data_IF_609265161759
#
_entry.id   IF_609265161759
#
_cell.length_a   1.000
_cell.length_b   1.000
_cell.length_c   1.000
_cell.angle_alpha   90.00
_cell.angle_beta   90.00
_cell.angle_gamma   90.00
#
_symmetry.space_group_name_H-M   'P 1'
#
loop_
_entity.id
_entity.type
_entity.pdbx_description
1 polymer ?
#
# COMPACT_ATOMS: atom_id res chain seq x y z
N UNK A 1 -4.14 7.48 5.18
CA UNK A 1 -3.98 5.86 5.67
C UNK A 1 -4.41 5.93 6.70
N UNK A 2 -3.78 6.10 7.68
CA UNK A 2 -3.67 5.23 9.19
C UNK A 2 -4.91 5.79 9.92
N UNK A 3 -5.54 6.87 9.59
CA UNK A 3 -7.17 6.99 9.97
C UNK A 3 -8.02 5.93 9.78
N UNK A 4 -7.59 5.23 8.40
CA UNK A 4 -8.32 3.96 7.96
C UNK A 4 -8.13 2.74 8.41
N UNK A 5 -6.80 2.76 8.81
CA UNK A 5 -6.55 1.92 9.31
C UNK A 5 -7.21 1.95 10.66
N UNK A 6 -7.27 2.68 11.46
CA UNK A 6 -7.97 2.80 12.83
C UNK A 6 -9.53 2.61 13.18
N UNK A 7 -10.22 2.61 11.49
CA UNK A 7 -11.77 2.50 11.81
C UNK A 7 -11.38 0.84 11.31
N UNK A 8 -10.60 0.04 11.02
CA UNK A 8 -10.74 -1.03 10.74
C UNK A 8 -9.83 -2.01 11.45
N UNK A 9 -9.48 -1.46 12.98
CA UNK A 9 -8.53 -1.89 13.71
C UNK A 9 -9.28 -3.11 14.78
N UNK A 10 -8.50 -4.22 14.96
CA UNK A 10 -9.16 -5.18 16.07
C UNK A 10 -10.44 -5.76 15.31
N UNK A 11 -10.75 -6.49 14.14
CA UNK A 11 -11.91 -6.21 13.31
C UNK A 11 -12.62 -5.13 13.10
N UNK A 12 -12.80 -4.31 13.47
CA UNK A 12 -13.71 -3.08 13.68
C UNK A 12 -13.92 -2.95 14.50
N UNK A 13 -13.58 -3.67 16.21
CA UNK A 13 -14.09 -3.35 17.41
C UNK A 13 -14.13 -1.97 17.35
N UNK A 14 -15.36 -1.21 18.32
CA UNK A 14 -15.38 -0.05 18.83
C UNK A 14 -15.48 0.16 20.52
N UNK A 15 -14.06 0.92 20.07
CA UNK A 15 -13.52 1.06 22.05
C UNK A 15 -13.86 2.13 22.62
N UNK A 16 -14.57 3.14 21.47
CA UNK A 16 -14.86 4.64 21.99
C UNK A 16 -13.75 5.46 21.79
N UNK A 17 -12.86 5.23 21.02
CA UNK A 17 -11.70 6.43 21.32
C UNK A 17 -11.86 7.68 20.40
N UNK A 18 -12.55 7.53 19.54
CA UNK A 18 -13.39 8.68 18.91
C UNK A 18 -14.66 8.75 17.79
N UNK A 19 -15.12 9.75 18.11
CA UNK A 19 -16.64 10.02 17.17
C UNK A 19 -17.06 10.11 15.93
N UNK A 20 -15.87 10.70 15.25
CA UNK A 20 -15.76 10.78 13.73
C UNK A 20 -14.50 10.82 13.11
N UNK A 21 -14.51 10.69 11.73
CA UNK A 21 -13.26 10.22 11.11
C UNK A 21 -13.54 11.26 9.95
N UNK A 22 -11.95 12.11 9.78
CA UNK A 22 -11.63 12.62 8.06
C UNK A 22 -10.42 11.83 7.57
N UNK A 23 -11.06 11.06 6.41
CA UNK A 23 -9.67 10.92 5.83
C UNK A 23 -9.33 11.99 4.53
N UNK A 24 -8.50 12.42 4.20
CA UNK A 24 -7.86 13.32 3.38
C UNK A 24 -6.81 12.39 2.61
N UNK A 25 -7.15 11.79 1.01
CA UNK A 25 -6.52 11.35 0.58
C UNK A 25 -5.68 9.93 1.05
N UNK A 26 -6.64 9.40 1.23
CA UNK A 26 -6.27 7.99 1.96
C UNK A 26 -7.65 7.52 2.44
N UNK A 27 -7.71 5.65 2.19
CA UNK A 27 -8.70 5.04 3.01
C UNK A 27 -8.50 4.11 4.31
N UNK A 28 -9.07 2.92 4.34
CA UNK A 28 -8.76 1.86 4.97
C UNK A 28 -8.50 0.81 3.78
N UNK A 29 -8.72 0.72 2.66
CA UNK A 29 -8.19 -0.48 2.33
C UNK A 29 -6.38 0.06 1.59
N UNK A 30 -5.82 -0.48 1.63
CA UNK A 30 -4.13 -0.03 1.46
C UNK A 30 -3.61 -0.13 -0.40
N UNK A 31 -3.16 0.66 -0.55
CA UNK A 31 -3.00 0.89 -1.44
C UNK A 31 -1.81 -0.02 -2.40
N UNK A 32 -1.25 -0.86 -1.96
CA UNK A 32 0.13 -2.26 -1.63
C UNK A 32 -0.56 -3.18 -1.15
N UNK A 33 -0.43 -4.10 -1.64
CA UNK A 33 -0.54 -5.55 -1.06
C UNK A 33 -0.60 -5.14 0.59
N UNK A 34 -0.96 -5.81 2.00
CA UNK A 34 -0.69 -5.83 2.58
C UNK A 34 0.04 -7.41 3.26
N UNK A 35 1.37 -7.21 3.20
CA UNK A 35 2.11 -8.72 3.45
C UNK A 35 1.90 -9.25 4.82
N UNK A 36 1.58 -10.62 5.27
CA UNK A 36 1.55 -11.37 6.48
C UNK A 36 2.94 -11.83 6.78
N UNK A 37 3.54 -12.30 7.23
CA UNK A 37 4.75 -12.88 8.53
C UNK A 37 5.22 -13.84 7.38
N UNK A 38 4.64 -14.75 6.89
CA UNK A 38 5.29 -15.75 5.63
C UNK A 38 5.73 -14.79 4.43
N UNK A 39 5.30 -13.26 4.22
CA UNK A 39 5.67 -12.88 3.19
C UNK A 39 6.56 -11.72 3.25
N UNK A 40 6.12 -11.13 4.67
CA UNK A 40 7.50 -10.34 5.52
C UNK A 40 8.99 -11.29 5.57
N UNK A 41 8.88 -12.18 6.01
CA UNK A 41 10.01 -12.98 6.42
C UNK A 41 11.22 -12.92 5.29
N UNK A 42 10.95 -12.97 4.15
CA UNK A 42 12.56 -13.02 3.55
C UNK A 42 12.84 -11.60 2.98
N UNK A 43 11.82 -10.48 3.10
CA UNK A 43 12.48 -9.41 3.44
C UNK A 43 13.04 -8.91 4.83
N UNK A 44 12.78 -9.26 5.90
CA UNK A 44 13.45 -8.84 6.93
C UNK A 44 14.87 -9.93 7.09
N UNK A 45 14.61 -11.16 6.24
CA UNK A 45 16.39 -11.70 6.23
C UNK A 45 17.05 -10.70 5.14
N UNK A 46 16.77 -10.96 4.24
CA UNK A 46 17.64 -9.87 3.39
C UNK A 46 17.91 -8.84 3.54
N UNK A 47 17.13 -7.84 4.83
CA UNK A 47 18.07 -6.88 5.50
C UNK A 47 18.79 -7.13 6.18
N UNK A 48 18.33 -8.06 7.01
CA UNK A 48 19.38 -8.60 8.23
C UNK A 48 20.93 -8.88 7.34
N UNK A 49 20.79 -9.83 6.27
CA UNK A 49 21.82 -10.28 5.68
C UNK A 49 23.18 -8.94 5.08
N UNK A 50 22.06 -7.89 4.25
CA UNK A 50 22.35 -6.64 4.03
C UNK A 50 23.36 -5.68 5.24
N UNK A 51 22.64 -5.69 6.57
CA UNK A 51 23.17 -5.08 7.56
C UNK A 51 24.42 -6.00 8.26
N UNK A 52 24.04 -7.16 7.83
CA UNK A 52 25.13 -8.06 8.46
C UNK A 52 25.02 -8.72 9.71
N UNK A 53 23.89 -8.41 10.10
CA UNK A 53 23.09 -8.95 11.35
C UNK A 53 22.69 -10.16 11.34
N UNK A 54 22.58 -11.07 12.50
CA UNK A 54 22.38 -12.70 12.22
C UNK A 54 20.60 -12.71 13.34
N UNK A 55 20.65 -11.79 13.64
CA UNK A 55 19.09 -11.70 14.08
C UNK A 55 18.71 -10.02 14.75
N UNK A 56 17.60 -9.78 15.15
CA UNK A 56 16.94 -8.48 16.35
C UNK A 56 17.82 -8.17 17.21
N UNK A 57 18.38 -9.09 17.86
CA UNK A 57 19.04 -8.94 19.37
C UNK A 57 20.55 -7.81 18.36
N UNK A 58 21.35 -8.18 17.37
CA UNK A 58 22.26 -7.81 16.89
C UNK A 58 21.58 -5.93 16.40
N UNK A 59 20.40 -6.03 15.73
CA UNK A 59 20.03 -4.70 15.04
C UNK A 59 20.00 -3.62 16.26
N UNK A 60 19.34 -4.28 17.41
CA UNK A 60 19.43 -3.54 18.88
C UNK A 60 20.17 -3.02 19.16
N UNK A 61 21.52 -3.59 19.14
CA UNK A 61 22.76 -3.60 19.41
C UNK A 61 23.83 -2.41 18.33
N UNK A 62 23.33 -1.96 17.38
CA UNK A 62 23.64 -1.04 16.28
C UNK A 62 23.62 0.36 16.46
N UNK A 63 24.38 1.15 16.68
CA UNK A 63 24.61 2.88 16.87
C UNK A 63 23.69 3.03 15.89
N UNK A 64 23.05 3.90 15.77
CA UNK A 64 21.60 4.66 14.66
C UNK A 64 22.49 4.99 13.44
N UNK A 65 23.79 5.63 13.83
CA UNK A 65 23.88 6.03 12.57
C UNK A 65 24.51 4.72 11.40
N UNK A 66 25.21 3.50 12.14
CA UNK A 66 25.20 2.40 11.49
C UNK A 66 24.10 1.84 10.78
N UNK A 67 23.11 1.97 11.77
CA UNK A 67 21.63 1.42 11.17
C UNK A 67 20.94 2.11 9.79
N UNK A 68 21.43 4.05 10.05
CA UNK A 68 20.95 4.50 9.17
C UNK A 68 21.75 4.75 7.59
N UNK A 69 22.80 4.22 8.03
CA UNK A 69 23.77 4.35 6.95
C UNK A 69 23.10 2.38 6.31
N UNK A 70 22.47 1.66 7.01
CA UNK A 70 22.48 0.26 6.25
C UNK A 70 21.20 0.70 5.71
N UNK A 71 20.39 1.07 6.24
CA UNK A 71 18.82 1.21 5.38
C UNK A 71 19.21 2.50 3.97
N UNK A 72 19.83 3.41 4.17
CA UNK A 72 19.81 4.14 2.90
C UNK A 72 20.31 3.27 1.75
N UNK A 73 21.21 2.79 2.28
CA UNK A 73 22.29 1.63 1.42
C UNK A 73 21.67 0.62 1.25
N UNK A 74 20.35 -0.40 1.34
CA UNK A 74 19.47 -1.22 1.28
C UNK A 74 18.18 -0.48 0.87
N UNK A 75 18.01 -0.76 -0.72
CA UNK A 75 16.82 -0.37 -1.07
C UNK A 75 15.74 -1.70 -0.68
N UNK A 76 16.03 -2.64 0.08
CA UNK A 76 15.37 -3.89 0.20
C UNK A 76 14.67 -3.66 1.07
N UNK A 77 14.17 -2.94 2.12
CA UNK A 77 13.69 -2.07 2.95
C UNK A 77 11.66 -1.30 2.61
N UNK A 78 10.87 -2.24 2.27
CA UNK A 78 10.31 -1.53 1.88
C UNK A 78 9.24 -1.62 3.26
N UNK A 79 9.16 -0.56 4.30
CA UNK A 79 8.24 -0.68 5.43
C UNK A 79 6.93 -0.30 5.39
N UNK A 80 5.85 -1.25 5.86
CA UNK A 80 5.14 -0.29 5.70
C UNK A 80 3.58 -1.42 6.45
N UNK A 81 2.41 -0.97 6.85
CA UNK A 81 1.65 -2.06 7.73
C UNK A 81 1.40 -3.43 7.08
N UNK A 82 1.50 -4.38 7.98
CA UNK A 82 1.39 -5.63 7.89
C UNK A 82 0.03 -6.53 8.56
N UNK A 83 -0.14 -7.16 7.77
CA UNK A 83 -1.34 -8.54 8.50
C UNK A 83 -0.20 -8.97 9.94
N UNK A 84 -1.22 -8.27 11.39
CA UNK A 84 -0.64 -8.53 12.21
C UNK A 84 -0.99 -9.43 13.09
N UNK A 85 -1.91 -9.74 12.67
CA UNK A 85 -3.59 -10.71 13.51
C UNK A 85 -3.75 -10.42 14.46
N UNK A 86 -3.66 -8.82 15.17
CA UNK A 86 -3.91 -8.36 16.16
C UNK A 86 -4.48 -6.68 15.65
N UNK A 87 -3.94 -5.95 15.31
CA UNK A 87 -4.52 -4.56 14.88
C UNK A 87 -5.00 -4.66 13.28
N UNK A 88 -4.53 -5.12 12.32
CA UNK A 88 -4.44 -5.77 11.12
C UNK A 88 -4.75 -7.21 10.90
N UNK A 89 -6.53 -7.34 11.04
CA UNK A 89 -6.32 -9.66 11.18
C UNK A 89 -6.67 -9.60 9.90
N UNK A 90 -7.81 -9.18 9.02
CA UNK A 90 -7.69 -9.66 7.59
C UNK A 90 -7.59 -8.52 6.75
N UNK A 91 -7.15 -8.72 5.28
CA UNK A 91 -7.08 -7.94 4.36
C UNK A 91 -8.41 -6.64 4.68
N UNK A 92 -8.11 -5.48 4.72
CA UNK A 92 -8.80 -4.43 5.03
C UNK A 92 -9.84 -4.23 3.95
N UNK A 93 -9.82 -4.82 2.68
CA UNK A 93 -10.72 -4.64 1.75
C UNK A 93 -11.85 -5.69 1.83
N UNK A 94 -11.58 -7.09 2.46
CA UNK A 94 -12.68 -8.01 3.05
C UNK A 94 -13.50 -7.34 3.92
N UNK A 95 -12.25 -6.80 5.08
CA UNK A 95 -13.27 -6.47 6.67
C UNK A 95 -14.16 -5.21 6.20
N UNK A 96 -14.10 -4.51 5.03
CA UNK A 96 -14.94 -3.72 4.39
C UNK A 96 -15.69 -3.92 4.07
N UNK A 97 -16.18 -5.16 2.74
CA UNK A 97 -17.01 -5.52 1.89
C UNK A 97 -17.38 -6.35 3.53
N UNK A 98 -17.17 -6.48 4.47
CA UNK A 98 -17.96 -7.42 5.47
C UNK A 98 -18.24 -6.23 6.62
N UNK A 99 -18.59 -5.01 6.44
CA UNK A 99 -19.29 -4.28 6.96
C UNK A 99 -17.92 -4.46 8.72
N UNK A 100 -16.75 -4.70 8.45
CA UNK A 100 -16.52 -4.83 9.87
C UNK A 100 -15.37 -3.71 10.48
N UNK A 101 -16.06 -2.25 10.87
CA UNK A 101 -15.25 -1.82 10.31
C UNK A 101 -15.85 -0.54 11.44
N UNK A 102 -15.42 0.44 12.76
CA UNK A 102 -16.46 1.25 13.27
C UNK A 102 -17.23 2.25 13.19
N UNK A 103 -18.42 1.76 13.14
CA UNK A 103 -19.48 2.60 12.60
C UNK A 103 -19.70 3.61 12.99
N UNK A 104 -19.33 5.01 12.49
CA UNK A 104 -19.78 6.43 12.85
C UNK A 104 -19.42 7.62 12.21
N UNK A 105 -19.55 8.49 12.03
CA UNK A 105 -19.74 9.82 10.93
C UNK A 105 -18.03 9.61 10.01
N UNK A 106 -18.00 9.61 8.95
CA UNK A 106 -16.73 9.93 8.38
C UNK A 106 -16.99 10.54 7.35
N UNK A 107 -16.16 11.41 7.47
CA UNK A 107 -15.51 11.96 6.13
C UNK A 107 -14.73 11.87 4.92
N UNK A 108 -14.78 11.47 3.87
CA UNK A 108 -13.48 11.11 3.32
C UNK A 108 -13.42 12.19 2.10
N UNK A 109 -12.29 12.17 1.65
CA UNK A 109 -12.16 13.56 0.15
C UNK A 109 -10.66 13.29 -0.53
N UNK A 110 -10.37 12.95 -1.49
CA UNK A 110 -9.50 12.98 -2.52
C UNK A 110 -9.47 14.38 -3.34
N UNK A 111 -8.68 14.40 -4.35
CA UNK A 111 -8.04 15.19 -5.57
C UNK A 111 -8.55 14.87 -6.36
N UNK A 112 -8.94 15.64 -7.53
CA UNK A 112 -8.95 14.91 -8.94
C UNK A 112 -8.06 14.23 -9.97
N UNK A 113 -6.89 14.78 -9.00
CA UNK A 113 -5.32 14.59 -10.09
C UNK A 113 -4.26 14.09 -8.87
N UNK A 114 -4.64 13.06 -7.97
CA UNK A 114 -3.75 12.30 -6.91
C UNK A 114 -2.90 11.80 -7.44
N UNK A 115 -2.35 11.53 -8.45
CA UNK A 115 -1.27 10.47 -9.48
C UNK A 115 -0.70 11.82 -9.98
N UNK A 116 -0.80 12.55 -10.04
CA UNK A 116 -0.07 13.99 -11.17
C UNK A 116 1.44 13.62 -10.35
N UNK A 117 1.80 13.53 -9.15
CA UNK A 117 3.35 13.42 -8.56
C UNK A 117 3.54 11.98 -8.63
N UNK A 118 2.71 11.38 -8.72
CA UNK A 118 3.61 9.67 -8.42
C UNK A 118 3.46 9.03 -9.75
N UNK A 119 2.48 9.45 -10.34
CA UNK A 119 2.81 8.57 -12.39
C UNK A 119 3.37 9.05 -13.09
N UNK A 120 3.68 7.89 -13.89
CA UNK A 120 4.84 7.71 -15.11
C UNK A 120 4.81 9.39 -15.71
N UNK A 121 5.93 9.90 -15.99
CA UNK A 121 6.08 11.12 -16.69
C UNK A 121 6.50 10.66 -17.97
N UNK A 122 6.50 12.19 -19.18
CA UNK A 122 6.92 11.43 -20.53
C UNK A 122 6.30 10.94 -21.43
N UNK A 123 4.61 10.52 -21.11
CA UNK A 123 3.82 9.13 -21.85
C UNK A 123 3.14 10.12 -22.65
N UNK A 124 3.41 9.96 -23.91
CA UNK A 124 3.18 11.15 -25.03
C UNK A 124 2.48 10.05 -26.16
N UNK A 125 2.75 8.86 -25.99
CA UNK A 125 2.07 7.59 -27.25
C UNK A 125 1.08 6.59 -26.51
N UNK A 126 0.45 5.86 -26.75
CA UNK A 126 -0.20 4.14 -26.19
C UNK A 126 1.00 3.62 -26.38
N UNK A 127 2.42 3.27 -26.95
CA UNK A 127 3.01 2.28 -26.48
C UNK A 127 3.95 2.99 -25.16
N UNK A 128 4.58 4.31 -25.23
CA UNK A 128 4.47 4.73 -23.71
C UNK A 128 3.89 4.31 -22.23
N UNK A 129 2.04 4.45 -22.83
CA UNK A 129 1.18 4.35 -21.58
C UNK A 129 1.34 2.29 -21.45
N UNK A 130 1.47 1.40 -22.52
CA UNK A 130 1.80 0.51 -21.99
C UNK A 130 2.78 0.08 -21.45
N UNK A 131 3.99 0.93 -21.93
CA UNK A 131 5.54 0.18 -21.32
C UNK A 131 5.47 0.66 -19.90
N UNK A 132 4.86 1.69 -19.89
CA UNK A 132 4.84 2.85 -18.25
C UNK A 132 3.80 1.53 -17.26
N UNK A 133 2.73 1.20 -17.75
CA UNK A 133 1.27 0.16 -17.11
C UNK A 133 3.01 -1.24 -16.92
N UNK A 134 3.21 -1.83 -17.97
CA UNK A 134 3.72 -3.09 -17.89
C UNK A 134 4.80 -2.68 -17.02
N UNK A 135 5.66 -2.21 -17.12
CA UNK A 135 7.11 -2.35 -16.14
C UNK A 135 6.74 -2.01 -14.71
N UNK A 136 5.63 -1.07 -14.37
CA UNK A 136 4.82 -1.12 -12.74
C UNK A 136 4.19 -2.49 -12.66
N UNK A 137 3.52 -3.16 -13.51
CA UNK A 137 2.92 -4.21 -13.02
C UNK A 137 2.61 -5.03 -14.30
N UNK A 138 4.31 -6.38 -13.90
CA UNK A 138 4.38 -6.84 -15.01
C UNK A 138 3.19 -8.20 -14.91
N UNK A 139 2.23 -8.94 -14.42
CA UNK A 139 1.09 -9.42 -14.62
C UNK A 139 0.28 -9.04 -15.45
N UNK A 140 0.11 -7.41 -15.53
CA UNK A 140 -0.78 -6.93 -16.68
C UNK A 140 -0.84 -7.57 -18.18
N UNK A 141 0.54 -8.12 -18.70
CA UNK A 141 0.95 -8.35 -19.98
C UNK A 141 0.29 -9.69 -20.41
N UNK A 142 -0.63 -10.28 -19.63
CA UNK A 142 -1.42 -11.44 -20.40
C UNK A 142 -3.05 -10.64 -20.23
N UNK A 143 -3.37 -9.79 -19.82
CA UNK A 143 -4.94 -9.32 -20.07
C UNK A 143 -5.26 -7.80 -20.84
N UNK A 144 -4.01 -7.95 -21.62
CA UNK A 144 -3.70 -6.15 -22.50
C UNK A 144 -4.36 -6.53 -23.97
N UNK A 145 -5.60 -7.17 -23.92
CA UNK A 145 -6.61 -6.81 -25.32
C UNK A 145 -7.60 -5.49 -25.12
N UNK A 146 -6.38 -4.57 -24.97
CA UNK A 146 -7.23 -3.03 -25.17
C UNK A 146 -8.16 -2.99 -26.42
N UNK A 147 -9.47 -3.53 -26.12
CA UNK A 147 -10.88 -2.80 -26.94
C UNK A 147 -10.55 -1.30 -27.11
N UNK A 148 -10.48 -0.76 -28.58
CA UNK A 148 -10.73 0.41 -28.67
C UNK A 148 -11.58 1.22 -27.97
N UNK A 149 -11.44 2.04 -26.73
CA UNK A 149 -12.10 3.13 -26.53
C UNK A 149 -11.79 3.74 -26.96
N UNK A 150 -13.45 5.10 -27.51
CA UNK A 150 -13.61 6.11 -28.39
C UNK A 150 -13.64 5.60 -29.58
N UNK A 151 -14.58 4.89 -30.79
CA UNK A 151 -15.24 5.79 -31.39
C UNK A 151 -16.27 6.15 -31.22
N UNK A 152 -16.26 7.75 -31.70
CA UNK A 152 -17.17 8.65 -32.21
C UNK A 152 -18.69 7.91 -32.23
N UNK A 153 -19.94 7.46 -31.71
CA UNK A 153 -21.11 7.46 -32.08
C UNK A 153 -21.55 8.91 -32.42
N UNK A 154 -21.43 9.19 -34.29
CA UNK A 154 -22.20 9.60 -34.96
C UNK A 154 -23.62 9.22 -34.96
N UNK A 155 -24.67 9.45 -34.23
CA UNK A 155 -26.19 9.73 -34.64
C UNK A 155 -26.55 10.46 -35.77
N UNK A 156 -27.18 9.56 -36.44
CA UNK A 156 -28.12 10.64 -37.57
C UNK A 156 -29.45 10.85 -36.92
#
# INVERSE_FOLDING_TARGET
>A
MSVGFHLVAYGGRNDKLFRGAIMESGAPVYYHKLDNNAEFEPKYQSSLNAIGCANLVCLRALHCDDLNRAINGTRIIEWGPAIDYDLIQPFTSTQLLSGNFVQMPIRSGANSDENTAFGPRGVDSEQDFIDALTSKSPHLLSSLSLSPCCTRSTRH
#
